data_IF_243785079434
#
_entry.id   IF_243785079434
#
_cell.length_a   1.000
_cell.length_b   1.000
_cell.length_c   1.000
_cell.angle_alpha   90.00
_cell.angle_beta   90.00
_cell.angle_gamma   90.00
#
_symmetry.space_group_name_H-M   'P 1'
#
loop_
_entity.id
_entity.type
_entity.pdbx_description
1 polymer ?
#
# COMPACT_ATOMS: atom_id res chain seq x y z
N UNK A 1 3.60 3.67 43.01
CA UNK A 1 3.80 4.20 42.20
C UNK A 1 4.57 5.37 41.61
N UNK A 2 5.80 5.40 40.99
CA UNK A 2 7.23 6.12 40.97
C UNK A 2 6.22 7.67 40.54
N UNK A 3 6.89 9.01 41.10
CA UNK A 3 6.69 10.45 40.19
C UNK A 3 6.74 9.83 38.81
N UNK A 4 7.76 9.29 38.17
CA UNK A 4 7.55 9.24 36.54
C UNK A 4 6.56 8.43 36.11
N UNK A 5 6.42 7.48 36.74
CA UNK A 5 5.07 6.93 36.16
C UNK A 5 3.80 7.71 36.63
N UNK A 6 3.47 8.22 37.54
CA UNK A 6 2.40 9.54 37.73
C UNK A 6 2.33 10.35 36.40
N UNK A 7 3.40 10.34 35.87
CA UNK A 7 3.51 12.00 35.13
C UNK A 7 3.11 11.01 33.42
N UNK A 8 3.64 9.92 33.10
CA UNK A 8 3.19 9.36 32.40
C UNK A 8 1.96 8.66 32.31
N UNK A 9 1.24 8.13 33.07
CA UNK A 9 0.65 7.56 33.31
C UNK A 9 -0.53 8.08 33.98
N UNK A 10 -0.47 8.66 34.53
CA UNK A 10 -1.74 9.27 35.53
C UNK A 10 -1.57 8.53 36.42
N UNK A 11 -2.99 9.16 37.93
CA UNK A 11 -3.09 8.65 38.90
C UNK A 11 -4.03 7.04 38.81
N UNK A 12 -5.11 6.76 38.00
CA UNK A 12 -5.34 5.60 37.92
C UNK A 12 -4.51 4.45 36.76
N UNK A 13 -3.80 5.28 36.32
CA UNK A 13 -3.47 4.29 35.19
C UNK A 13 -2.63 2.82 35.21
N UNK A 14 -2.90 1.97 34.45
CA UNK A 14 -2.20 0.82 34.79
C UNK A 14 -0.45 1.38 34.17
N UNK A 15 0.23 1.09 34.90
CA UNK A 15 1.61 1.24 34.12
C UNK A 15 1.80 -0.21 33.27
N UNK A 16 1.95 -0.04 31.88
CA UNK A 16 2.23 -0.91 30.57
C UNK A 16 3.90 -1.86 31.11
N UNK A 17 3.79 -2.73 31.39
CA UNK A 17 4.92 -4.03 31.65
C UNK A 17 5.22 -4.28 30.29
N UNK A 18 4.77 -4.42 29.37
CA UNK A 18 5.26 -5.10 27.98
C UNK A 18 5.74 -3.92 26.93
N UNK A 19 6.38 -4.13 25.99
CA UNK A 19 6.12 -3.18 24.93
C UNK A 19 4.40 -3.32 23.97
N UNK A 20 4.05 -4.23 24.30
CA UNK A 20 2.60 -4.31 23.73
C UNK A 20 1.81 -3.64 24.56
N UNK A 21 1.99 -3.87 25.67
CA UNK A 21 1.08 -2.80 26.64
C UNK A 21 1.19 -1.45 26.13
N UNK A 22 2.41 -1.32 26.31
CA UNK A 22 3.33 0.31 25.88
C UNK A 22 2.34 0.93 24.33
N UNK A 23 2.68 0.09 23.53
CA UNK A 23 1.83 0.51 22.24
C UNK A 23 0.43 0.39 22.40
N UNK A 24 -0.31 -0.32 22.42
CA UNK A 24 -2.13 -0.24 22.69
C UNK A 24 -2.53 1.21 23.85
N UNK A 25 -1.54 1.60 24.95
CA UNK A 25 -1.74 2.49 25.89
C UNK A 25 -1.60 3.85 24.77
N UNK A 26 -0.70 3.65 24.32
CA UNK A 26 -0.17 5.12 23.17
C UNK A 26 -1.16 5.04 22.63
N UNK A 27 -1.65 4.19 21.36
CA UNK A 27 -2.78 4.18 20.55
C UNK A 27 -4.42 4.71 21.36
N UNK A 28 -4.81 4.24 21.98
CA UNK A 28 -5.60 4.23 23.01
C UNK A 28 -5.57 6.00 23.10
N UNK A 29 -4.56 6.48 24.20
CA UNK A 29 -4.34 8.08 23.90
C UNK A 29 -4.84 8.91 22.78
N UNK A 30 -4.14 8.39 21.58
CA UNK A 30 -4.50 9.18 20.44
C UNK A 30 -5.52 9.31 20.01
N UNK A 31 -6.22 8.26 19.73
CA UNK A 31 -7.26 8.29 18.53
C UNK A 31 -8.60 8.43 19.67
N UNK A 32 -9.10 8.28 21.10
CA UNK A 32 -9.81 8.31 21.82
C UNK A 32 -11.15 7.16 20.97
N UNK A 33 -10.67 6.37 20.28
CA UNK A 33 -11.50 5.33 19.06
C UNK A 33 -10.63 3.82 20.18
N UNK A 34 -12.19 3.04 20.46
CA UNK A 34 -11.95 1.61 20.79
C UNK A 34 -10.87 1.16 20.00
N UNK A 35 -9.62 0.72 20.53
CA UNK A 35 -8.88 -0.46 20.30
C UNK A 35 -9.29 -1.99 20.30
N UNK A 36 -10.10 -2.78 19.54
CA UNK A 36 -10.43 -3.61 19.72
C UNK A 36 -9.28 -4.84 19.69
N UNK A 37 -9.26 -4.98 20.91
CA UNK A 37 -8.42 -6.62 21.34
C UNK A 37 -9.01 -8.10 20.27
N UNK A 38 -7.98 -8.67 19.31
CA UNK A 38 -8.69 -9.42 18.65
C UNK A 38 -8.22 -10.71 18.92
N UNK A 39 -6.77 -10.69 19.38
CA UNK A 39 -6.08 -11.96 20.07
C UNK A 39 -5.33 -11.46 21.13
N UNK A 40 -5.35 -11.84 22.08
CA UNK A 40 -3.99 -11.38 23.38
C UNK A 40 -2.88 -12.31 23.33
N UNK A 41 -2.76 -13.79 22.97
CA UNK A 41 -1.91 -14.11 22.83
C UNK A 41 -1.05 -14.08 21.58
N UNK A 42 -1.58 -14.02 20.16
CA UNK A 42 -0.73 -13.92 18.96
C UNK A 42 -0.72 -12.00 19.39
N UNK A 43 -0.96 -11.48 20.46
CA UNK A 43 -0.54 -9.94 20.02
C UNK A 43 -1.45 -8.57 19.19
N UNK A 44 -2.76 -9.26 18.88
CA UNK A 44 -3.40 -8.88 17.61
C UNK A 44 -4.52 -7.93 17.80
N UNK A 45 -4.40 -6.49 17.63
CA UNK A 45 -5.34 -5.34 17.18
C UNK A 45 -6.03 -4.93 16.35
N UNK A 46 -6.97 -4.55 16.92
CA UNK A 46 -7.81 -4.00 15.50
C UNK A 46 -8.15 -2.72 15.39
N UNK A 47 -8.08 -1.03 14.53
CA UNK A 47 -8.34 0.09 14.94
C UNK A 47 -9.03 0.68 13.68
N UNK A 48 -9.96 1.39 13.88
CA UNK A 48 -10.88 2.28 12.27
C UNK A 48 -10.21 3.39 12.34
N UNK A 49 -9.67 3.48 11.26
CA UNK A 49 -8.69 4.72 10.67
C UNK A 49 -10.22 5.65 10.13
N UNK A 50 -10.61 6.79 10.38
CA UNK A 50 -11.55 8.08 9.23
C UNK A 50 -10.79 8.99 9.06
N UNK A 51 -9.75 9.03 9.80
CA UNK A 51 -8.88 10.52 9.68
C UNK A 51 -7.69 10.32 8.99
N UNK A 52 -6.79 10.64 7.42
CA UNK A 52 -5.65 10.46 6.88
C UNK A 52 -4.33 11.17 7.70
N UNK A 53 -4.40 11.63 8.65
CA UNK A 53 -3.40 12.38 9.40
C UNK A 53 -3.56 10.69 10.77
N UNK A 54 -4.09 10.22 10.99
CA UNK A 54 -4.20 9.08 11.81
C UNK A 54 -3.36 7.82 11.34
N UNK A 55 -3.35 7.98 10.42
CA UNK A 55 -2.91 7.08 9.20
C UNK A 55 -1.24 6.68 10.01
N UNK A 56 -0.52 8.28 10.09
CA UNK A 56 0.61 9.22 9.88
C UNK A 56 1.43 8.53 11.14
N UNK A 57 0.21 8.74 12.13
CA UNK A 57 1.08 8.55 13.63
C UNK A 57 1.09 7.37 13.76
N UNK A 58 -0.01 6.48 13.88
CA UNK A 58 -0.53 4.94 13.90
C UNK A 58 1.01 4.04 13.50
N UNK A 59 1.40 4.57 11.79
CA UNK A 59 2.80 4.12 11.20
C UNK A 59 3.78 4.04 12.27
N UNK A 60 3.81 6.00 12.64
CA UNK A 60 4.93 5.81 13.47
C UNK A 60 5.12 5.40 15.02
N UNK A 61 4.10 4.99 15.51
CA UNK A 61 4.01 4.42 16.54
C UNK A 61 3.67 2.57 16.35
N UNK A 62 3.70 2.29 15.53
CA UNK A 62 3.87 0.92 15.21
C UNK A 62 5.57 0.90 14.69
N UNK A 63 6.77 1.65 14.21
CA UNK A 63 7.71 1.77 14.58
C UNK A 63 8.34 1.63 15.01
N UNK A 64 8.09 2.57 16.11
CA UNK A 64 8.63 2.44 17.21
C UNK A 64 8.31 1.88 18.35
N UNK A 65 7.64 0.70 18.64
CA UNK A 65 7.24 -0.43 19.05
C UNK A 65 7.03 -1.83 18.43
N UNK A 66 7.85 -1.76 16.94
CA UNK A 66 7.98 -3.07 16.33
C UNK A 66 6.40 -3.82 16.00
N UNK A 67 5.83 -3.09 15.73
CA UNK A 67 4.48 -3.23 15.69
C UNK A 67 4.08 -3.36 14.09
N UNK A 68 3.76 -4.78 13.25
CA UNK A 68 2.85 -4.89 12.07
C UNK A 68 2.10 -3.93 11.75
N UNK A 69 1.74 -3.24 10.52
CA UNK A 69 0.83 -2.46 10.42
C UNK A 69 0.26 -3.00 8.83
N UNK A 70 -1.12 -3.69 9.19
CA UNK A 70 -1.34 -4.31 8.12
C UNK A 70 -2.92 -3.50 7.98
N UNK A 71 -3.57 -4.25 6.63
CA UNK A 71 -5.02 -4.18 6.09
C UNK A 71 -5.83 -5.17 6.67
N UNK A 72 -7.05 -4.52 7.26
CA UNK A 72 -7.42 -5.79 7.81
C UNK A 72 -8.40 -6.96 6.57
N UNK A 73 -8.76 -6.22 5.39
CA UNK A 73 -8.95 -7.61 4.63
C UNK A 73 -7.97 -7.97 3.49
N UNK A 74 -6.82 -7.65 3.38
CA UNK A 74 -5.59 -8.34 2.72
C UNK A 74 -4.77 -9.58 3.69
N UNK A 75 -5.43 -9.85 4.57
CA UNK A 75 -4.53 -10.64 5.57
C UNK A 75 -5.50 -11.65 6.13
N UNK A 76 -4.77 -12.81 5.76
CA UNK A 76 -5.40 -14.13 6.64
C UNK A 76 -4.11 -13.96 7.65
N UNK A 77 -5.33 -13.83 9.16
CA UNK A 77 -4.71 -14.22 10.41
C UNK A 77 -3.92 -14.89 10.75
N UNK A 78 -4.55 -16.13 10.60
CA UNK A 78 -3.77 -18.05 10.86
C UNK A 78 -2.19 -17.99 10.35
N UNK A 79 -2.32 -16.92 9.19
CA UNK A 79 -0.65 -17.16 8.54
C UNK A 79 0.32 -15.82 8.81
N UNK A 80 0.08 -15.56 9.66
CA UNK A 80 0.90 -14.00 10.52
C UNK A 80 1.40 -14.86 11.97
N UNK A 81 3.02 -14.62 11.52
CA UNK A 81 3.56 -15.51 12.74
C UNK A 81 4.92 -14.25 13.21
N UNK A 82 4.81 -14.28 14.57
CA UNK A 82 5.81 -14.12 15.02
C UNK A 82 6.13 -12.38 15.88
N UNK A 83 5.08 -11.46 15.44
CA UNK A 83 5.23 -10.02 15.78
C UNK A 83 3.92 -9.33 16.20
N UNK A 84 3.48 -8.83 16.73
CA UNK A 84 1.95 -8.22 17.76
C UNK A 84 2.14 -7.06 16.38
N UNK A 85 0.67 -7.13 15.76
CA UNK A 85 -0.27 -7.06 14.36
C UNK A 85 -0.77 -5.40 14.79
N UNK A 86 -1.23 -4.48 14.48
CA UNK A 86 -2.11 -3.60 14.58
C UNK A 86 -3.02 -4.21 13.04
N UNK A 87 -4.38 -3.99 12.95
CA UNK A 87 -5.18 -4.49 11.66
C UNK A 87 -6.21 -3.22 11.65
N UNK A 88 -5.58 -2.38 10.51
CA UNK A 88 -6.56 -1.35 9.96
C UNK A 88 -7.99 -1.80 9.38
N UNK A 89 -8.79 -1.04 9.72
CA UNK A 89 -10.31 -0.61 9.21
C UNK A 89 -9.70 0.56 8.67
N UNK A 90 -10.26 0.58 7.12
CA UNK A 90 -10.40 2.13 7.06
C UNK A 90 -12.32 2.40 6.77
N UNK A 91 -12.40 3.45 7.34
CA UNK A 91 -14.10 3.65 7.45
C UNK A 91 -14.37 4.71 5.66
N UNK A 92 -15.17 4.28 5.26
CA UNK A 92 -15.58 4.90 3.64
C UNK A 92 -16.56 5.97 4.28
N UNK A 93 -16.07 7.72 4.44
CA UNK A 93 -16.61 8.90 4.63
C UNK A 93 -15.96 10.18 3.94
N UNK A 94 -15.18 10.12 3.15
CA UNK A 94 -14.49 11.00 1.88
C UNK A 94 -15.53 11.23 0.71
N UNK A 95 -15.64 12.09 0.56
CA UNK A 95 -16.09 12.89 -1.05
C UNK A 95 -14.83 13.22 -1.44
N UNK A 96 -14.72 12.80 -3.17
CA UNK A 96 -13.46 13.91 -3.72
C UNK A 96 -13.47 15.32 -4.17
N UNK A 97 -12.45 15.23 -4.18
CA UNK A 97 -12.55 17.00 -4.73
C UNK A 97 -12.00 17.04 -6.38
N UNK A 98 -12.92 17.73 -6.79
CA UNK A 98 -12.80 18.07 -8.27
C UNK A 98 -11.73 18.97 -8.57
N UNK A 99 -10.44 18.80 -8.89
CA UNK A 99 -9.44 20.02 -9.27
C UNK A 99 -9.66 20.93 -10.82
N UNK A 100 -9.69 19.64 -11.27
CA UNK A 100 -10.06 20.21 -13.11
C UNK A 100 -10.97 19.24 -13.88
N UNK A 101 -11.52 19.44 -15.06
CA UNK A 101 -12.67 18.51 -15.60
C UNK A 101 -11.54 17.50 -15.55
N UNK A 102 -12.56 16.05 -15.37
CA UNK A 102 -11.69 14.79 -15.60
C UNK A 102 -10.55 14.46 -14.76
N UNK A 103 -10.33 15.21 -13.62
CA UNK A 103 -9.26 15.07 -12.68
C UNK A 103 -9.73 14.90 -10.89
N UNK A 104 -9.60 14.29 -10.39
CA UNK A 104 -9.99 14.74 -9.03
C UNK A 104 -8.72 14.20 -7.93
N UNK A 105 -9.35 14.71 -6.85
CA UNK A 105 -8.38 14.34 -5.51
C UNK A 105 -8.92 14.08 -4.45
N UNK A 106 -8.87 12.54 -4.19
CA UNK A 106 -9.61 11.53 -2.88
C UNK A 106 -8.36 11.59 -2.17
N UNK A 107 -8.91 11.24 -1.02
CA UNK A 107 -8.82 10.15 0.21
C UNK A 107 -8.74 9.47 0.29
N UNK A 108 -7.75 8.27 0.61
CA UNK A 108 -7.68 6.78 0.63
C UNK A 108 -8.99 6.47 0.91
N UNK A 109 -9.68 7.15 1.77
CA UNK A 109 -11.44 6.74 2.43
C UNK A 109 -12.22 6.51 1.13
N UNK A 110 -12.04 7.44 0.03
CA UNK A 110 -13.26 7.80 -1.08
C UNK A 110 -13.97 6.23 -1.72
N UNK A 111 -14.98 5.78 -1.66
CA UNK A 111 -15.21 5.14 -2.70
C UNK A 111 -14.91 4.83 -3.96
N UNK A 112 -14.99 3.49 -4.67
CA UNK A 112 -14.44 3.63 -6.22
C UNK A 112 -15.68 3.50 -6.80
N UNK A 113 -17.33 3.39 -6.16
CA UNK A 113 -18.35 3.37 -6.65
C UNK A 113 -18.76 5.57 -7.26
N UNK A 114 -18.47 5.85 -5.45
CA UNK A 114 -18.66 7.26 -6.15
C UNK A 114 -17.77 8.25 -7.41
N UNK A 115 -16.60 7.63 -7.39
CA UNK A 115 -15.88 7.83 -8.60
C UNK A 115 -16.36 7.70 -10.14
N UNK A 116 -16.73 6.30 -9.77
CA UNK A 116 -17.86 5.39 -10.92
C UNK A 116 -18.86 6.53 -11.63
N UNK A 117 -19.37 7.29 -10.20
CA UNK A 117 -20.91 7.71 -10.23
C UNK A 117 -20.56 9.21 -11.52
N UNK A 118 -19.36 9.23 -11.10
CA UNK A 118 -18.31 11.23 -11.55
C UNK A 118 -17.77 11.10 -12.69
N UNK A 119 -17.72 9.86 -13.42
CA UNK A 119 -17.37 9.37 -14.93
C UNK A 119 -15.97 9.19 -14.53
N UNK A 120 -15.11 8.34 -13.83
CA UNK A 120 -14.20 7.66 -13.66
C UNK A 120 -14.34 6.38 -13.80
N UNK A 121 -14.42 6.08 -15.28
CA UNK A 121 -14.84 4.68 -15.87
C UNK A 121 -13.93 3.71 -15.78
N UNK A 122 -12.62 3.94 -15.26
CA UNK A 122 -11.37 3.29 -14.89
C UNK A 122 -12.44 1.81 -13.32
N UNK A 123 -13.33 2.37 -12.76
CA UNK A 123 -13.51 2.14 -11.42
C UNK A 123 -15.01 1.50 -11.45
N UNK A 124 -15.43 1.23 -13.41
CA UNK A 124 -16.63 0.42 -13.60
C UNK A 124 -16.88 -1.26 -13.25
N UNK A 125 -15.52 -1.82 -12.96
CA UNK A 125 -15.16 -3.08 -12.83
C UNK A 125 -15.18 -3.60 -11.19
N UNK A 126 -14.91 -2.12 -10.84
CA UNK A 126 -14.42 -2.30 -9.19
C UNK A 126 -15.42 -2.45 -8.64
N UNK A 127 -16.03 -3.15 -7.33
CA UNK A 127 -16.97 -3.43 -6.38
C UNK A 127 -16.96 -1.96 -5.55
N UNK A 128 -18.07 -1.37 -5.94
CA UNK A 128 -18.58 0.33 -5.82
C UNK A 128 -18.02 0.77 -4.15
N UNK A 129 -18.34 -0.80 -2.96
CA UNK A 129 -18.70 -0.36 -1.77
C UNK A 129 -16.73 -0.76 -1.07
N UNK A 130 -15.68 -0.59 -2.33
CA UNK A 130 -14.52 -0.43 -1.85
C UNK A 130 -13.58 0.98 -1.94
N UNK A 131 -13.11 1.05 -1.38
CA UNK A 131 -12.08 2.35 -1.21
C UNK A 131 -11.32 2.30 -1.60
N UNK A 132 -10.22 3.60 -2.09
CA UNK A 132 -9.24 3.56 -2.93
C UNK A 132 -8.20 3.10 -2.47
N UNK A 133 -7.73 2.99 -0.82
CA UNK A 133 -6.89 2.67 -0.79
C UNK A 133 -6.88 0.82 -1.04
N UNK A 134 -7.84 -0.21 -1.04
CA UNK A 134 -8.30 -1.10 -1.35
C UNK A 134 -8.07 -1.09 -2.70
N UNK A 135 -8.24 -0.68 -3.62
CA UNK A 135 -8.32 -0.93 -4.88
C UNK A 135 -6.99 -0.61 -5.52
N UNK A 136 -6.39 0.30 -4.79
CA UNK A 136 -4.58 0.98 -4.83
C UNK A 136 -4.33 -0.36 -4.53
N UNK A 137 -4.15 -1.36 -3.95
CA UNK A 137 -3.53 -2.40 -2.94
C UNK A 137 -3.60 -3.99 -3.85
N UNK A 138 -4.92 -3.82 -4.68
CA UNK A 138 -5.55 -5.10 -4.55
C UNK A 138 -5.18 -5.54 -6.50
N UNK A 139 -4.37 -6.21 -6.31
CA UNK A 139 -3.92 -6.24 -8.20
C UNK A 139 -4.53 -6.53 -8.89
N UNK A 140 -5.94 -7.48 -8.46
CA UNK A 140 -6.78 -7.90 -9.52
C UNK A 140 -7.88 -6.86 -9.97
N UNK A 141 -7.75 -5.97 -9.87
CA UNK A 141 -9.03 -4.98 -9.93
C UNK A 141 -7.55 -3.63 -11.46
N UNK A 142 -6.05 -3.84 -11.52
CA UNK A 142 -5.84 -3.36 -12.45
C UNK A 142 -5.19 -4.17 -13.48
N UNK A 143 -4.84 -3.47 -14.61
CA UNK A 143 -4.99 -4.24 -16.05
C UNK A 143 -3.43 -5.13 -15.96
N UNK A 144 -3.59 -6.44 -15.78
CA UNK A 144 -2.03 -7.53 -15.90
C UNK A 144 -1.39 -7.18 -16.92
N UNK A 145 -1.58 -6.45 -17.89
CA UNK A 145 -0.50 -6.42 -19.32
C UNK A 145 0.58 -5.20 -18.86
N UNK A 146 2.00 -6.05 -19.29
CA UNK A 146 2.85 -4.83 -19.27
C UNK A 146 2.35 -3.23 -19.93
N UNK A 147 3.22 -1.96 -19.26
CA UNK A 147 3.05 -0.75 -19.92
C UNK A 147 1.14 -0.40 -19.69
N UNK A 148 0.24 -1.15 -19.21
CA UNK A 148 -0.89 -1.13 -19.10
C UNK A 148 -1.12 -0.27 -18.07
N UNK A 149 -0.30 -0.39 -16.83
CA UNK A 149 -0.44 0.18 -15.69
C UNK A 149 -1.22 1.95 -15.77
N UNK A 150 -0.92 2.90 -16.76
CA UNK A 150 -1.46 4.21 -17.20
C UNK A 150 -3.00 3.79 -16.71
N UNK A 151 -3.61 2.78 -17.69
CA UNK A 151 -5.47 2.33 -17.79
C UNK A 151 -5.91 2.59 -16.10
N UNK A 152 -5.52 2.54 -14.94
CA UNK A 152 -5.66 3.20 -13.48
C UNK A 152 -5.85 4.47 -13.80
N UNK A 153 -5.44 5.08 -14.17
CA UNK A 153 -5.95 6.91 -14.27
C UNK A 153 -4.90 7.55 -13.18
N UNK A 154 -3.80 7.10 -12.44
CA UNK A 154 -3.41 7.19 -11.10
C UNK A 154 -2.05 8.00 -11.94
N UNK A 155 -2.10 9.37 -11.46
CA UNK A 155 -1.28 10.72 -11.68
C UNK A 155 -0.27 10.46 -10.54
N UNK A 156 -0.69 10.83 -9.14
CA UNK A 156 0.09 11.19 -8.13
C UNK A 156 -0.72 10.39 -7.36
N UNK A 157 0.10 10.23 -6.12
CA UNK A 157 -0.43 9.85 -4.50
C UNK A 157 1.17 10.36 -3.42
N UNK A 158 0.27 11.08 -2.38
CA UNK A 158 0.52 11.18 -1.52
C UNK A 158 1.16 10.15 -0.73
N UNK A 159 1.69 9.50 -0.43
CA UNK A 159 2.12 8.33 0.43
C UNK A 159 2.93 8.33 1.46
N UNK A 160 2.79 7.78 2.67
CA UNK A 160 3.81 7.64 4.22
C UNK A 160 4.34 6.28 3.93
N UNK A 161 5.34 6.42 4.13
CA UNK A 161 6.60 5.19 4.44
C UNK A 161 6.59 4.53 5.59
N UNK A 162 7.02 3.41 5.75
CA UNK A 162 7.35 3.11 7.22
C UNK A 162 7.60 3.43 8.45
N UNK A 163 8.77 4.49 8.15
CA UNK A 163 9.40 5.36 9.19
C UNK A 163 8.12 6.96 9.12
N UNK A 164 7.07 6.73 8.73
CA UNK A 164 6.05 7.88 9.03
C UNK A 164 6.47 9.19 7.94
N UNK A 165 7.60 9.18 7.13
CA UNK A 165 7.79 9.81 6.76
C UNK A 165 6.66 10.12 5.31
N UNK A 166 6.54 11.42 4.70
CA UNK A 166 6.09 11.27 3.73
C UNK A 166 6.40 12.04 2.72
N UNK A 167 5.60 11.65 1.46
CA UNK A 167 6.31 12.06 -0.31
C UNK A 167 5.39 12.16 -1.38
N UNK A 168 5.71 12.38 -2.19
CA UNK A 168 4.47 12.53 -3.13
C UNK A 168 5.16 11.89 -4.35
N UNK A 169 4.63 10.54 -4.91
CA UNK A 169 4.80 9.80 -5.93
C UNK A 169 4.50 10.24 -7.32
N UNK A 170 4.55 10.34 -8.65
CA UNK A 170 3.87 10.70 -9.77
C UNK A 170 5.11 10.38 -11.04
N UNK A 171 4.58 11.47 -12.01
CA UNK A 171 5.88 11.48 -13.11
C UNK A 171 6.95 11.60 -12.45
N UNK A 172 8.04 10.84 -13.25
CA UNK A 172 9.29 11.58 -12.57
C UNK A 172 9.86 11.62 -14.42
N UNK A 173 11.16 12.19 -14.12
CA UNK A 173 12.00 12.82 -15.26
C UNK A 173 11.59 14.54 -15.89
N UNK A 174 12.09 14.72 -17.13
CA UNK A 174 12.29 16.13 -17.46
C UNK A 174 10.84 17.21 -17.36
N UNK A 175 9.97 16.57 -17.65
CA UNK A 175 8.52 16.90 -17.59
C UNK A 175 7.62 17.13 -15.73
N UNK A 176 8.96 16.52 -15.02
CA UNK A 176 7.86 16.31 -13.43
C UNK A 176 8.48 17.80 -13.10
N UNK A 177 7.02 18.06 -12.24
CA UNK A 177 7.26 19.01 -10.90
C UNK A 177 7.57 19.19 -9.66
N UNK A 178 7.19 17.48 -9.43
CA UNK A 178 7.63 16.88 -7.84
C UNK A 178 8.90 16.78 -7.62
N UNK A 179 8.87 17.70 -6.06
CA UNK A 179 10.60 17.42 -5.73
C UNK A 179 10.56 16.45 -4.81
N UNK A 180 11.72 15.76 -5.16
CA UNK A 180 11.81 14.74 -4.42
C UNK A 180 12.60 14.66 -3.37
N UNK A 181 12.32 15.48 -2.50
CA UNK A 181 13.14 15.95 -1.04
C UNK A 181 13.80 15.20 0.11
N UNK A 182 13.22 13.98 -0.44
CA UNK A 182 13.02 13.13 0.65
C UNK A 182 14.41 12.04 0.70
N UNK A 183 15.20 11.88 1.90
CA UNK A 183 16.43 11.14 1.82
C UNK A 183 16.11 9.81 1.36
N UNK A 184 14.87 9.32 1.91
CA UNK A 184 14.75 7.68 1.52
C UNK A 184 13.94 7.76 0.16
N UNK A 185 13.71 8.54 -0.67
CA UNK A 185 13.40 8.63 -2.34
C UNK A 185 14.69 8.73 -2.87
N UNK A 186 15.25 9.18 -2.58
CA UNK A 186 16.86 9.61 -3.09
C UNK A 186 17.51 8.00 -3.36
N UNK A 187 17.35 7.05 -2.11
CA UNK A 187 17.78 5.86 -2.13
C UNK A 187 16.76 4.87 -2.66
N UNK A 188 15.55 5.03 -2.28
CA UNK A 188 14.89 3.69 -3.66
C UNK A 188 14.86 4.09 -4.69
N UNK A 189 14.60 5.25 -5.44
CA UNK A 189 14.83 5.66 -6.77
C UNK A 189 16.02 5.13 -7.50
N UNK A 190 17.29 5.43 -7.17
CA UNK A 190 18.19 4.66 -8.23
C UNK A 190 17.86 2.86 -8.07
N UNK A 191 17.15 2.30 -6.55
CA UNK A 191 17.11 0.82 -6.78
C UNK A 191 16.15 0.31 -7.76
N UNK A 192 14.83 1.16 -7.70
CA UNK A 192 14.14 0.89 -8.60
C UNK A 192 14.62 0.79 -9.96
N UNK A 193 15.21 1.96 -10.28
CA UNK A 193 15.60 1.24 -11.77
C UNK A 193 16.70 0.81 -11.79
N UNK A 194 17.68 0.25 -11.10
CA UNK A 194 18.62 -1.01 -10.86
C UNK A 194 17.79 -2.15 -10.90
N UNK A 195 16.78 -2.35 -9.96
CA UNK A 195 15.63 -3.69 -10.27
C UNK A 195 15.09 -3.70 -11.46
N UNK A 196 14.75 -2.59 -12.59
CA UNK A 196 14.02 -2.63 -13.89
C UNK A 196 15.02 -2.99 -14.94
N UNK A 197 15.91 -2.63 -14.77
CA UNK A 197 17.10 -3.32 -15.67
C UNK A 197 17.49 -4.17 -15.70
N UNK A 198 17.30 -5.06 -14.75
CA UNK A 198 17.65 -6.99 -14.25
C UNK A 198 16.87 -7.70 -16.07
N UNK A 199 17.39 -9.06 -15.84
CA UNK A 199 16.76 -10.04 -16.79
C UNK A 199 15.81 -10.73 -16.29
N UNK A 200 14.77 -10.78 -15.13
CA UNK A 200 14.17 -11.04 -14.74
C UNK A 200 12.81 -10.04 -15.01
N UNK A 201 12.71 -8.47 -14.54
CA UNK A 201 12.38 -7.25 -15.32
C UNK A 201 11.73 -7.43 -16.66
N UNK A 202 13.01 -7.20 -17.42
CA UNK A 202 13.14 -7.61 -19.33
C UNK A 202 12.37 -9.06 -19.56
N UNK A 203 12.19 -10.16 -19.57
CA UNK A 203 11.53 -11.13 -19.78
C UNK A 203 10.50 -10.98 -19.25
N UNK A 204 9.69 -10.08 -17.78
CA UNK A 204 8.47 -9.99 -17.82
C UNK A 204 8.02 -8.94 -18.71
N UNK A 205 8.08 -8.13 -19.30
CA UNK A 205 8.39 -6.89 -20.62
C UNK A 205 7.87 -7.37 -21.83
N UNK A 206 8.08 -8.36 -21.69
CA UNK A 206 7.49 -9.65 -23.04
C UNK A 206 6.23 -10.51 -22.78
N UNK A 207 6.09 -10.71 -21.37
CA UNK A 207 5.13 -11.40 -20.93
C UNK A 207 3.86 -11.32 -21.61
N UNK A 208 2.55 -12.02 -21.62
CA UNK A 208 0.94 -11.42 -22.00
C UNK A 208 0.60 -11.28 -20.21
N UNK A 209 1.23 -11.48 -19.31
CA UNK A 209 0.74 -11.09 -18.05
C UNK A 209 1.93 -10.78 -16.82
N UNK A 210 1.53 -9.60 -16.22
CA UNK A 210 2.93 -9.27 -15.38
C UNK A 210 2.57 -9.46 -14.41
N UNK A 211 2.73 -10.82 -13.31
CA UNK A 211 2.85 -11.54 -12.41
C UNK A 211 3.30 -11.15 -11.22
N UNK A 212 3.76 -9.82 -11.22
CA UNK A 212 4.89 -9.27 -9.96
C UNK A 212 3.69 -8.23 -9.35
N UNK A 213 3.74 -7.97 -7.95
CA UNK A 213 3.24 -6.70 -7.56
C UNK A 213 3.55 -5.44 -7.51
N UNK A 214 5.13 -5.49 -8.05
CA UNK A 214 5.50 -3.84 -8.49
C UNK A 214 5.87 -3.75 -10.16
N UNK A 215 4.98 -2.95 -10.37
CA UNK A 215 4.83 -2.49 -11.57
C UNK A 215 5.90 -1.87 -12.31
N UNK A 216 6.93 -2.74 -12.53
CA UNK A 216 8.15 -1.86 -13.13
C UNK A 216 8.29 -1.42 -14.05
N UNK A 217 7.41 -1.96 -15.29
CA UNK A 217 6.61 -1.68 -16.65
C UNK A 217 6.73 -0.18 -16.82
N UNK A 218 5.89 0.54 -15.47
CA UNK A 218 5.99 2.15 -15.48
C UNK A 218 7.14 2.43 -15.35
N UNK A 219 7.92 2.66 -15.83
CA UNK A 219 9.70 2.86 -15.55
C UNK A 219 9.84 2.54 -17.02
N UNK A 220 9.58 1.97 -18.27
CA UNK A 220 9.75 1.86 -19.19
C UNK A 220 9.28 2.61 -20.48
N UNK A 221 8.20 3.15 -20.51
CA UNK A 221 8.05 4.20 -21.47
C UNK A 221 8.19 4.92 -22.04
N UNK A 222 7.88 5.96 -22.79
CA UNK A 222 8.97 6.86 -22.67
C UNK A 222 9.15 7.75 -21.89
N UNK A 223 9.90 8.24 -22.27
CA UNK A 223 10.16 9.58 -20.78
C UNK A 223 9.36 10.24 -19.94
N UNK A 224 8.45 10.62 -20.83
CA UNK A 224 7.62 11.23 -20.61
C UNK A 224 6.09 10.98 -19.84
N UNK A 225 6.50 9.50 -19.47
CA UNK A 225 5.46 8.82 -19.46
C UNK A 225 5.92 7.46 -18.28
N UNK A 226 6.89 8.19 -17.22
CA UNK A 226 7.65 7.53 -16.63
C UNK A 226 6.96 7.53 -15.19
N UNK A 227 6.51 7.15 -14.23
CA UNK A 227 5.61 7.14 -13.40
C UNK A 227 5.81 6.41 -12.06
N UNK A 228 6.21 7.04 -10.91
CA UNK A 228 6.91 6.45 -9.89
C UNK A 228 5.17 5.55 -9.04
N UNK A 229 4.40 6.08 -9.03
CA UNK A 229 2.88 6.05 -8.18
C UNK A 229 2.50 4.55 -8.56
N UNK A 230 2.93 4.50 -10.01
CA UNK A 230 2.13 3.45 -10.86
C UNK A 230 3.03 2.11 -10.16
N UNK A 231 4.18 2.30 -10.14
CA UNK A 231 5.15 1.06 -9.33
C UNK A 231 4.72 0.37 -8.27
N UNK A 232 3.55 0.82 -7.93
CA UNK A 232 3.40 0.42 -6.43
C UNK A 232 1.52 0.19 -6.31
N UNK A 233 1.27 -0.11 -7.69
CA UNK A 233 -0.42 -0.40 -8.10
C UNK A 233 -0.16 -2.10 -7.77
N UNK A 234 -1.22 -2.33 -6.57
CA UNK A 234 -1.06 -3.35 -6.61
C UNK A 234 -0.29 -4.72 -5.67
N UNK A 235 0.25 -3.55 -4.90
CA UNK A 235 1.75 -4.21 -3.78
C UNK A 235 0.84 -4.56 -2.68
N UNK A 236 0.12 -4.99 -2.12
CA UNK A 236 -1.06 -5.84 -1.27
C UNK A 236 -0.67 -4.51 0.03
N UNK A 237 -0.34 -3.65 0.21
CA UNK A 237 0.01 -3.01 0.88
C UNK A 237 1.30 -3.43 2.03
N UNK A 238 2.62 -4.13 1.04
CA UNK A 238 3.38 -4.19 1.42
C UNK A 238 4.52 -3.21 1.38
N UNK A 239 4.79 -2.23 0.53
CA UNK A 239 5.55 -1.46 0.84
C UNK A 239 5.41 0.26 0.63
N UNK A 240 4.02 0.57 0.54
CA UNK A 240 3.72 1.95 0.99
C UNK A 240 2.75 2.17 1.63
N UNK A 241 2.00 3.23 2.37
CA UNK A 241 0.47 3.64 2.17
C UNK A 241 -0.15 4.37 1.80
N UNK A 242 -0.93 4.67 0.74
CA UNK A 242 -1.59 5.69 0.10
C UNK A 242 -2.52 6.35 0.86
N UNK A 243 -1.96 8.27 0.70
CA UNK A 243 -2.89 8.72 1.38
C UNK A 243 -3.96 9.53 0.77
N UNK A 244 -3.27 9.92 -0.40
CA UNK A 244 -4.07 10.43 -1.04
C UNK A 244 -4.24 10.67 -2.36
N UNK A 245 -4.88 10.33 -3.33
CA UNK A 245 -4.97 10.06 -4.60
C UNK A 245 -5.24 10.66 -5.67
N UNK A 246 -4.45 11.46 -6.70
CA UNK A 246 -4.70 12.19 -8.13
C UNK A 246 -5.00 11.25 -8.90
N UNK A 247 -6.27 11.55 -9.61
CA UNK A 247 -6.67 10.64 -10.81
C UNK A 247 -7.62 11.08 -11.38
N UNK A 248 -7.17 10.73 -13.26
CA UNK A 248 -7.85 10.88 -14.42
C UNK A 248 -8.83 10.31 -14.79
N UNK A 249 -9.65 11.10 -15.00
CA UNK A 249 -10.93 9.96 -15.37
C UNK A 249 -10.38 9.50 -17.23
N UNK A 250 -10.74 8.11 -17.33
CA UNK A 250 -10.90 7.60 -18.42
C UNK A 250 -12.02 7.46 -19.29
N UNK A 251 -11.82 7.18 -20.57
CA UNK A 251 -12.74 6.91 -21.56
C UNK A 251 -13.37 5.88 -20.87
N UNK A 252 -14.46 4.98 -21.19
CA UNK A 252 -15.48 3.73 -21.10
C UNK A 252 -14.31 2.84 -21.71
N UNK A 253 -14.12 1.82 -20.59
CA UNK A 253 -13.01 -0.01 -21.34
C UNK A 253 -14.25 -0.48 -21.65
N UNK A 254 -13.45 -0.91 -23.39
CA UNK A 254 -14.54 -1.38 -24.31
C UNK A 254 -14.63 -3.07 -23.63
N UNK A 255 -13.82 -3.62 -23.04
CA UNK A 255 -13.03 -4.96 -22.48
C UNK A 255 -13.20 -5.01 -20.99
N UNK A 256 -13.56 -5.85 -20.38
CA UNK A 256 -13.56 -5.64 -18.76
C UNK A 256 -11.98 -6.52 -18.61
N UNK A 257 -10.84 -6.16 -17.59
CA UNK A 257 -9.32 -6.79 -17.35
C UNK A 257 -9.73 -7.87 -16.99
N UNK A 258 -11.05 -8.84 -16.74
CA UNK A 258 -11.10 -9.90 -16.09
C UNK A 258 -11.22 -11.25 -17.37
N UNK A 259 -11.35 -10.51 -18.65
CA UNK A 259 -11.65 -11.12 -19.87
C UNK A 259 -10.54 -11.71 -20.52
N UNK A 260 -9.21 -10.92 -20.47
CA UNK A 260 -8.16 -10.91 -20.93
C UNK A 260 -7.36 -12.23 -20.59
N UNK A 261 -7.87 -12.94 -20.08
CA UNK A 261 -7.16 -14.85 -19.17
C UNK A 261 -7.91 -15.33 -19.47
N UNK A 262 -8.99 -15.55 -20.37
CA UNK A 262 -10.15 -17.13 -20.28
C UNK A 262 -9.94 -17.11 -21.91
N UNK A 263 -8.69 -17.64 -22.20
CA UNK A 263 -8.37 -18.46 -23.32
C UNK A 263 -7.89 -20.13 -22.88
N UNK A 264 -8.38 -21.21 -22.73
CA UNK A 264 -8.32 -22.13 -22.03
C UNK A 264 -6.95 -23.08 -22.51
N UNK A 265 -6.24 -22.01 -23.65
CA UNK A 265 -5.57 -23.02 -24.61
C UNK A 265 -3.73 -22.43 -24.42
N UNK A 266 -2.99 -21.90 -23.24
CA UNK A 266 -2.09 -21.55 -22.83
C UNK A 266 -1.57 -21.41 -21.72
N UNK A 267 -1.88 -22.73 -20.72
CA UNK A 267 -1.11 -22.76 -19.19
C UNK A 267 0.65 -22.89 -20.19
N UNK A 268 1.02 -22.14 -20.86
CA UNK A 268 2.50 -22.42 -20.71
C UNK A 268 2.95 -21.78 -18.90
N UNK A 269 3.37 -22.49 -18.22
CA UNK A 269 3.67 -22.07 -16.91
C UNK A 269 5.12 -21.43 -17.53
N UNK A 270 4.87 -20.15 -17.53
CA UNK A 270 6.35 -18.94 -17.29
C UNK A 270 7.14 -19.53 -16.53
N UNK A 271 7.81 -20.10 -16.18
CA UNK A 271 8.77 -20.47 -14.94
C UNK A 271 9.42 -18.94 -15.16
N UNK A 272 9.23 -18.11 -14.56
CA UNK A 272 9.77 -16.49 -14.77
C UNK A 272 10.74 -16.57 -13.30
N UNK A 273 12.05 -16.44 -13.02
CA UNK A 273 12.27 -16.18 -11.75
C UNK A 273 12.02 -15.14 -11.22
N UNK A 274 12.03 -15.41 -9.88
CA UNK A 274 11.28 -13.89 -8.94
C UNK A 274 12.08 -13.05 -8.81
N UNK A 275 11.51 -11.98 -9.29
CA UNK A 275 12.11 -10.26 -8.88
C UNK A 275 12.95 -10.40 -7.36
N UNK A 276 13.83 -10.40 -7.14
CA UNK A 276 14.70 -10.09 -5.97
C UNK A 276 14.54 -8.30 -5.53
N UNK A 277 13.61 -8.66 -4.28
CA UNK A 277 12.90 -6.78 -4.12
C UNK A 277 13.87 -6.88 -2.40
N UNK A 278 14.20 -7.85 -2.36
CA UNK A 278 15.18 -7.68 -0.76
C UNK A 278 15.32 -6.58 -0.47
N UNK A 279 16.37 -5.91 -1.25
CA UNK A 279 16.95 -4.45 -1.00
C UNK A 279 16.02 -3.39 -0.96
N UNK A 280 15.30 -3.65 -2.13
CA UNK A 280 14.51 -2.91 -1.91
C UNK A 280 13.00 -2.61 -0.62
N UNK A 281 13.51 -3.35 -0.42
CA UNK A 281 12.29 -3.79 0.79
C UNK A 281 12.98 -2.96 2.14
N UNK A 282 14.22 -3.40 1.76
CA UNK A 282 14.99 -2.91 3.29
C UNK A 282 15.42 -1.65 3.14
N UNK A 283 15.59 -1.05 2.04
CA UNK A 283 15.37 0.59 1.52
C UNK A 283 14.09 1.52 2.01
N UNK A 284 13.04 1.12 1.31
CA UNK A 284 11.67 1.40 1.80
C UNK A 284 11.17 1.47 3.39
N UNK A 285 11.15 0.12 3.81
CA UNK A 285 10.65 -0.20 5.11
C UNK A 285 11.48 -1.42 5.88
N UNK A 286 13.04 -0.77 6.12
CA UNK A 286 13.86 -1.43 6.83
C UNK A 286 13.19 -1.77 8.21
N UNK A 287 11.92 -1.33 8.88
CA UNK A 287 11.59 -2.21 10.15
C UNK A 287 10.30 -3.26 9.84
N UNK A 288 9.93 -3.53 8.55
CA UNK A 288 9.24 -4.24 7.83
C UNK A 288 7.87 -4.16 8.96
N UNK A 289 7.56 -2.97 8.80
CA UNK A 289 5.95 -2.35 9.10
C UNK A 289 5.17 -2.50 8.20
N UNK A 290 5.12 -2.65 7.26
CA UNK A 290 4.55 -3.13 6.27
C UNK A 290 4.46 -4.41 5.46
N UNK A 291 4.16 -5.50 6.41
CA UNK A 291 4.04 -7.05 5.73
C UNK A 291 2.46 -7.44 4.85
N UNK A 292 3.42 -8.72 3.99
CA UNK A 292 2.67 -9.32 3.36
C UNK A 292 2.43 -10.85 3.27
N UNK A 293 1.59 -11.40 2.96
CA UNK A 293 0.97 -12.44 3.65
C UNK A 293 1.86 -13.55 2.60
N UNK A 294 2.77 -13.36 1.66
CA UNK A 294 3.46 -14.50 1.09
C UNK A 294 4.86 -14.41 1.96
N UNK A 295 5.43 -13.43 2.36
CA UNK A 295 6.53 -13.28 2.81
C UNK A 295 6.63 -14.60 3.94
N UNK A 296 5.33 -14.39 4.40
CA UNK A 296 5.46 -15.53 5.89
C UNK A 296 4.79 -17.03 5.15
N UNK A 297 4.38 -17.33 4.11
CA UNK A 297 4.55 -18.75 3.78
C UNK A 297 5.70 -19.09 3.45
N UNK A 298 6.73 -18.06 2.51
CA UNK A 298 8.12 -18.80 2.29
C UNK A 298 8.73 -19.10 3.46
N UNK A 299 8.84 -17.89 4.38
CA UNK A 299 9.38 -18.09 5.94
C UNK A 299 9.17 -19.38 6.63
N UNK A 300 8.27 -19.51 6.78
CA UNK A 300 7.76 -20.95 7.31
C UNK A 300 7.64 -21.98 6.54
N UNK A 301 7.60 -22.38 4.99
CA UNK A 301 8.48 -22.99 4.25
C UNK A 301 9.51 -23.70 4.46
N UNK A 302 10.73 -21.89 4.97
CA UNK A 302 11.91 -22.69 4.97
C UNK A 302 12.75 -23.00 6.26
N UNK A 303 11.65 -22.67 7.08
CA UNK A 303 11.97 -23.42 8.80
C UNK A 303 11.14 -24.70 9.25
N UNK A 304 10.71 -25.34 8.08
CA UNK A 304 9.98 -26.37 8.41
C UNK A 304 10.93 -27.25 7.00
#
# INVERSE_FOLDING_TARGET
MRRRDFFKFGKKGIVPKTNWEMFLHRVQRLTFSDIKLIDTELQIACIEIKNPNLAQTLISICADHQVAFLYDKLVDIDSVSGRPILLVKVNNNSTPDFVSEGVCVADFTCLCGDLFEKGFNQFEFVPPELNLSQWFNEPSFHDSRPYYSITSGLMEIDTIFSNAMTARLGGFGLNSNIALGNALLNKSIPELFKISQTFEVTELLVSPVWPDELRFDSLFKNISDINLCRVFLGQRGSYIWGQRFYIKALPPKKISPKNIVTSEDEEQEFKINPIDLMELKEIIDPQGIFQYEDEFCEIRNRML
#
